data_IF_267440707348
#
_entry.id   IF_267440707348
#
_cell.length_a   1.000
_cell.length_b   1.000
_cell.length_c   1.000
_cell.angle_alpha   90.00
_cell.angle_beta   90.00
_cell.angle_gamma   90.00
#
_symmetry.space_group_name_H-M   'P 1'
#
loop_
_entity.id
_entity.type
_entity.pdbx_description
1 polymer ?
#
# COMPACT_ATOMS: atom_id res chain seq x y z
N UNK A 1 -29.05 25.07 6.43
CA UNK A 1 -27.47 25.18 5.45
C UNK A 1 -26.55 23.62 5.78
N UNK A 2 -26.56 23.34 4.23
CA UNK A 2 -25.55 21.90 4.87
C UNK A 2 -24.05 22.40 4.70
N UNK A 3 -23.04 22.63 5.80
CA UNK A 3 -21.91 22.68 5.68
C UNK A 3 -20.94 21.58 6.01
N UNK A 4 -19.38 21.68 5.27
CA UNK A 4 -18.72 20.50 5.87
C UNK A 4 -17.29 20.86 5.18
N UNK A 5 -16.68 19.56 5.30
CA UNK A 5 -15.35 19.82 4.50
C UNK A 5 -15.01 18.38 4.41
N UNK A 6 -14.11 18.07 3.23
CA UNK A 6 -13.83 16.93 3.33
C UNK A 6 -12.36 17.13 3.40
N UNK A 7 -11.66 16.05 4.14
CA UNK A 7 -10.28 16.45 4.76
C UNK A 7 -8.90 15.79 4.49
N UNK A 8 -9.51 14.64 3.95
CA UNK A 8 -8.59 13.72 3.48
C UNK A 8 -9.09 12.84 2.35
N UNK A 9 -8.34 12.18 1.26
CA UNK A 9 -8.77 11.90 0.49
C UNK A 9 -7.56 11.17 -0.40
N UNK A 10 -8.23 9.65 -0.83
CA UNK A 10 -7.19 8.73 -1.29
C UNK A 10 -7.85 8.09 -2.52
N UNK A 11 -6.81 7.38 -2.90
CA UNK A 11 -7.75 6.51 -4.32
C UNK A 11 -8.96 5.52 -3.65
N UNK A 12 -8.27 5.15 -2.21
CA UNK A 12 -9.21 4.20 -1.37
C UNK A 12 -10.14 3.82 -0.35
N UNK A 13 -9.96 5.17 0.01
CA UNK A 13 -11.13 6.41 1.39
C UNK A 13 -11.18 7.71 1.30
N UNK A 14 -12.17 8.29 1.26
CA UNK A 14 -12.45 9.70 1.61
C UNK A 14 -13.02 9.68 3.20
N UNK A 15 -12.79 11.02 3.75
CA UNK A 15 -13.02 11.73 5.06
C UNK A 15 -13.28 12.79 5.01
N UNK A 16 -13.86 13.14 5.88
CA UNK A 16 -14.38 14.50 6.50
C UNK A 16 -15.81 14.70 7.50
N UNK A 17 -16.12 15.60 7.02
CA UNK A 17 -17.59 15.71 8.29
C UNK A 17 -18.53 17.10 7.78
N UNK A 18 -19.44 16.81 7.85
CA UNK A 18 -21.04 17.14 7.19
C UNK A 18 -21.86 17.22 8.84
N UNK A 19 -21.85 19.13 8.41
CA UNK A 19 -23.23 19.01 9.50
C UNK A 19 -24.74 19.88 8.32
N UNK A 20 -25.59 19.80 9.12
CA UNK A 20 -26.48 20.38 8.18
C UNK A 20 -27.44 21.28 9.97
N UNK A 21 -27.65 22.33 9.74
CA UNK A 21 -28.57 22.96 10.33
C UNK A 21 -30.48 22.61 10.86
N UNK A 22 -30.52 21.24 10.12
CA UNK A 22 -32.12 20.81 10.92
C UNK A 22 -31.52 19.72 11.56
N UNK A 23 -30.15 19.42 11.69
CA UNK A 23 -30.07 18.17 12.14
C UNK A 23 -30.05 17.10 12.28
N UNK A 24 -30.35 16.83 11.04
CA UNK A 24 -31.28 15.89 10.44
C UNK A 24 -29.69 14.86 9.38
N UNK A 25 -28.62 14.74 10.24
CA UNK A 25 -27.35 14.55 9.12
C UNK A 25 -27.10 13.38 9.71
N UNK A 26 -26.97 12.71 10.82
CA UNK A 26 -26.63 11.38 11.61
C UNK A 26 -27.53 9.98 11.17
N UNK A 27 -26.77 9.33 10.70
CA UNK A 27 -26.70 8.15 10.29
C UNK A 27 -27.01 8.01 8.71
N UNK A 28 -27.24 9.44 8.06
CA UNK A 28 -27.74 9.50 6.67
C UNK A 28 -26.33 8.70 5.83
N UNK A 29 -26.40 8.60 4.62
CA UNK A 29 -25.61 7.71 3.54
C UNK A 29 -25.06 9.12 2.79
N UNK A 30 -23.65 9.23 2.67
CA UNK A 30 -23.16 10.05 1.69
C UNK A 30 -22.88 8.88 0.38
N UNK A 31 -22.60 10.12 -0.54
CA UNK A 31 -22.01 8.51 -2.04
C UNK A 31 -21.28 9.87 -2.48
N UNK A 32 -19.81 9.32 -2.60
CA UNK A 32 -18.78 9.83 -3.47
C UNK A 32 -18.63 9.24 -5.20
N UNK A 33 -18.95 10.66 -5.87
CA UNK A 33 -19.19 10.75 -7.01
C UNK A 33 -17.90 10.95 -8.24
N UNK A 34 -17.33 10.29 -8.91
CA UNK A 34 -16.20 10.87 -9.88
C UNK A 34 -17.34 11.58 -11.09
N UNK A 35 -17.49 12.97 -11.52
CA UNK A 35 -18.71 12.84 -12.96
C UNK A 35 -19.98 12.38 -12.11
N UNK A 36 -20.61 11.77 -13.25
CA UNK A 36 -21.79 11.02 -12.83
C UNK A 36 -21.54 9.63 -12.17
N UNK A 37 -20.31 8.63 -12.29
CA UNK A 37 -20.28 7.49 -11.40
C UNK A 37 -20.21 7.81 -9.84
N UNK A 38 -21.18 7.14 -9.30
CA UNK A 38 -20.62 6.79 -7.70
C UNK A 38 -19.41 5.52 -7.50
N UNK A 39 -18.61 6.03 -6.58
CA UNK A 39 -17.42 5.39 -6.74
C UNK A 39 -17.30 4.75 -5.30
N UNK A 40 -18.28 5.15 -4.46
CA UNK A 40 -18.20 4.97 -2.80
C UNK A 40 -19.57 5.56 -1.68
N UNK A 41 -19.61 4.63 -0.69
CA UNK A 41 -21.06 5.01 0.19
C UNK A 41 -20.59 4.95 1.28
N UNK A 42 -21.03 6.07 2.57
CA UNK A 42 -20.61 5.81 3.65
C UNK A 42 -21.64 6.35 4.73
N UNK A 43 -21.76 6.59 6.11
CA UNK A 43 -22.68 6.51 7.11
C UNK A 43 -21.81 7.79 7.67
N UNK A 44 -22.88 8.77 7.84
CA UNK A 44 -22.47 9.97 8.85
C UNK A 44 -22.63 9.27 10.40
N UNK A 45 -22.01 8.91 11.10
CA UNK A 45 -21.60 8.16 12.25
C UNK A 45 -20.47 8.66 13.20
N UNK A 46 -19.27 9.04 12.73
CA UNK A 46 -17.92 9.63 13.09
C UNK A 46 -18.12 9.94 14.44
N UNK A 47 -17.88 10.55 15.42
CA UNK A 47 -17.78 11.43 16.42
C UNK A 47 -16.75 12.07 16.57
N UNK A 48 -16.64 13.61 16.37
CA UNK A 48 -15.73 14.43 16.38
C UNK A 48 -16.05 15.29 17.69
N UNK A 49 -14.83 15.52 18.68
CA UNK A 49 -14.74 16.30 20.07
C UNK A 49 -14.79 17.11 19.31
N UNK A 50 -13.72 17.98 18.64
CA UNK A 50 -13.70 19.54 18.25
C UNK A 50 -15.05 20.86 17.90
N UNK A 51 -15.69 19.50 16.59
CA UNK A 51 -17.14 19.66 16.28
C UNK A 51 -18.67 20.23 17.51
N UNK A 52 -18.22 18.82 18.54
CA UNK A 52 -19.32 18.94 20.03
C UNK A 52 -18.81 20.21 20.65
N UNK A 53 -17.36 20.33 20.82
CA UNK A 53 -16.80 20.88 21.80
C UNK A 53 -17.23 22.87 21.01
N UNK A 54 -17.08 22.86 19.59
CA UNK A 54 -18.06 23.80 19.01
C UNK A 54 -19.21 24.25 19.02
N UNK A 55 -20.32 23.18 19.65
CA UNK A 55 -21.71 23.39 19.59
C UNK A 55 -22.09 23.11 18.22
N UNK A 56 -21.71 21.93 17.62
CA UNK A 56 -22.13 21.88 16.28
C UNK A 56 -22.90 20.63 16.75
N UNK A 57 -24.17 20.00 16.86
CA UNK A 57 -24.94 19.16 17.00
C UNK A 57 -24.21 17.90 18.44
N UNK A 58 -24.54 17.03 17.90
CA UNK A 58 -23.68 15.88 19.13
C UNK A 58 -22.99 15.12 19.40
N UNK A 59 -21.48 16.08 18.50
CA UNK A 59 -20.46 15.61 17.86
C UNK A 59 -20.57 14.45 16.30
N UNK A 60 -21.39 14.27 16.18
CA UNK A 60 -21.16 12.69 15.58
C UNK A 60 -21.95 13.08 13.44
N UNK A 61 -20.61 13.80 13.32
CA UNK A 61 -20.52 14.71 12.12
C UNK A 61 -19.68 14.13 11.27
N UNK A 62 -18.89 13.14 11.32
CA UNK A 62 -17.98 12.72 10.73
C UNK A 62 -18.21 11.75 9.93
N UNK A 63 -17.61 11.15 8.77
CA UNK A 63 -17.59 10.38 7.54
C UNK A 63 -16.16 9.75 7.54
N UNK A 64 -16.07 8.10 7.20
CA UNK A 64 -15.51 7.47 6.69
C UNK A 64 -15.37 6.87 6.16
N UNK A 65 -15.08 6.61 4.77
CA UNK A 65 -15.45 5.27 3.81
C UNK A 65 -14.94 5.13 2.80
N UNK A 66 -14.91 3.51 2.67
CA UNK A 66 -13.78 3.18 1.18
C UNK A 66 -14.63 3.45 -0.30
N UNK A 67 -13.39 4.60 -0.89
CA UNK A 67 -13.79 4.33 -2.93
C UNK A 67 -12.83 4.04 -3.52
N UNK A 68 -12.87 3.71 -4.41
CA UNK A 68 -12.25 3.38 -5.19
C UNK A 68 -12.51 4.28 -7.54
N UNK A 69 -11.34 4.64 -7.08
CA UNK A 69 -10.87 6.19 -7.97
C UNK A 69 -9.14 6.06 -7.91
N UNK A 70 -9.24 6.06 -9.95
CA UNK A 70 -8.11 6.29 -10.18
C UNK A 70 -7.16 7.41 -9.36
N UNK A 71 -6.31 7.52 -9.60
CA UNK A 71 -5.13 8.49 -8.97
C UNK A 71 -5.57 9.76 -9.38
N UNK A 72 -5.25 9.86 -10.60
CA UNK A 72 -5.67 10.63 -11.79
C UNK A 72 -6.96 12.21 -11.15
N UNK A 73 -7.79 10.83 -10.95
CA UNK A 73 -9.03 11.08 -10.54
C UNK A 73 -9.53 12.03 -9.41
N UNK A 74 -8.38 11.75 -8.18
CA UNK A 74 -8.60 11.92 -6.84
C UNK A 74 -9.16 13.39 -6.63
N UNK A 75 -8.73 14.22 -7.15
CA UNK A 75 -9.54 15.93 -7.30
C UNK A 75 -9.99 15.82 -7.53
N UNK A 76 -11.04 15.47 -8.34
CA UNK A 76 -12.58 15.22 -8.91
C UNK A 76 -13.62 14.69 -8.35
N UNK A 77 -13.26 14.17 -7.01
CA UNK A 77 -14.08 13.72 -6.13
C UNK A 77 -15.14 14.66 -5.68
N UNK A 78 -16.42 14.52 -5.59
CA UNK A 78 -17.49 15.03 -4.70
C UNK A 78 -18.09 14.37 -3.82
N UNK A 79 -18.83 14.59 -2.78
CA UNK A 79 -19.15 14.38 -1.84
C UNK A 79 -20.83 14.70 -1.89
N UNK A 80 -21.55 13.80 -2.41
CA UNK A 80 -23.53 14.03 -1.83
C UNK A 80 -23.84 13.45 -1.05
N UNK A 81 -24.82 13.83 -0.17
CA UNK A 81 -25.61 13.69 0.81
C UNK A 81 -26.80 12.83 -0.07
N UNK A 82 -26.86 10.97 0.19
CA UNK A 82 -27.78 10.64 -0.52
C UNK A 82 -29.76 10.94 -0.42
N UNK A 83 -30.14 11.46 -1.46
CA UNK A 83 -31.39 12.24 -1.78
C UNK A 83 -31.36 13.91 -1.48
N UNK A 84 -30.52 14.41 -1.88
CA UNK A 84 -30.27 15.59 -1.60
C UNK A 84 -29.04 16.46 -2.85
N UNK A 85 -29.08 17.96 -3.44
CA UNK A 85 -28.60 18.34 -4.07
C UNK A 85 -27.26 18.89 -3.48
N UNK A 86 -27.04 18.82 -2.23
CA UNK A 86 -26.01 18.76 -1.24
C UNK A 86 -24.53 18.81 -1.97
N UNK A 87 -23.94 19.19 -2.23
CA UNK A 87 -22.48 18.93 -2.47
C UNK A 87 -21.32 19.32 -1.65
N UNK A 88 -20.40 18.25 -1.08
CA UNK A 88 -18.93 18.97 -0.21
C UNK A 88 -17.85 18.80 -1.74
N UNK A 89 -17.33 20.27 -1.99
CA UNK A 89 -16.52 20.10 -2.51
C UNK A 89 -14.90 20.09 -1.94
N UNK A 90 -13.97 19.65 -2.71
CA UNK A 90 -13.04 19.03 -1.99
C UNK A 90 -11.74 20.30 -2.01
N UNK A 91 -12.59 21.92 -1.73
CA UNK A 91 -11.86 22.92 -1.60
C UNK A 91 -10.80 23.26 -0.52
N UNK A 92 -10.72 22.05 0.64
CA UNK A 92 -9.69 22.53 1.70
C UNK A 92 -8.95 21.22 1.99
N UNK A 93 -9.59 19.93 0.86
CA UNK A 93 -8.87 18.79 1.27
C UNK A 93 -7.51 18.75 1.30
N UNK A 94 -7.01 17.66 2.13
CA UNK A 94 -5.75 17.31 2.00
C UNK A 94 -5.39 16.46 0.92
N UNK A 95 -5.53 16.67 0.13
CA UNK A 95 -5.22 15.36 -1.35
C UNK A 95 -4.21 14.58 -1.02
N UNK A 96 -4.05 13.57 -0.22
CA UNK A 96 -3.38 13.20 -0.58
C UNK A 96 -2.83 11.77 -1.51
N UNK A 97 -2.63 12.20 -2.20
CA UNK A 97 -1.78 11.03 -3.27
C UNK A 97 -1.25 10.33 -2.77
N UNK A 98 -1.58 8.95 -2.67
CA UNK A 98 -0.18 8.08 -2.19
C UNK A 98 0.88 8.41 -2.63
N UNK A 99 1.43 9.77 -3.02
CA UNK A 99 2.80 10.29 -3.11
C UNK A 99 3.20 10.42 -1.76
N UNK A 100 2.73 10.20 -0.75
CA UNK A 100 4.14 10.04 0.65
C UNK A 100 5.86 9.43 0.06
N UNK A 101 6.35 10.35 -0.49
CA UNK A 101 7.65 10.30 -1.23
C UNK A 101 8.30 9.92 -0.22
N UNK A 102 8.93 8.66 0.30
CA UNK A 102 9.98 8.74 1.51
C UNK A 102 9.68 8.81 2.82
N UNK A 103 8.48 8.60 3.21
CA UNK A 103 7.95 8.01 4.78
C UNK A 103 7.66 6.87 4.77
N UNK A 104 8.21 6.03 6.08
CA UNK A 104 8.15 4.98 6.39
C UNK A 104 6.39 5.04 6.80
N UNK A 105 5.98 3.47 6.36
CA UNK A 105 4.32 3.10 6.77
C UNK A 105 4.06 3.01 8.49
N UNK A 106 2.90 4.22 8.46
CA UNK A 106 2.76 3.94 9.73
C UNK A 106 2.17 2.85 10.21
N UNK A 107 2.07 3.01 11.19
CA UNK A 107 1.46 1.32 12.59
C UNK A 107 0.35 1.31 12.30
N UNK A 108 -0.57 2.28 12.84
CA UNK A 108 -1.92 2.44 12.24
C UNK A 108 -2.57 1.77 11.21
N UNK A 109 -1.63 2.63 9.88
CA UNK A 109 -1.88 2.38 8.52
C UNK A 109 -1.38 0.87 7.93
N UNK A 110 -0.44 0.28 8.63
CA UNK A 110 -0.19 -1.24 8.70
C UNK A 110 -1.39 -2.14 9.30
N UNK A 111 -2.17 -1.84 10.26
CA UNK A 111 -3.32 -2.38 11.03
C UNK A 111 -4.65 -2.50 10.09
N UNK A 112 -5.05 -1.06 9.71
CA UNK A 112 -5.80 -1.42 8.53
C UNK A 112 -6.00 -1.86 6.89
N UNK A 113 -4.58 -1.69 6.63
CA UNK A 113 -4.13 -2.22 5.69
C UNK A 113 -4.64 -3.96 5.65
N UNK A 114 -4.35 -4.66 6.93
CA UNK A 114 -4.27 -5.75 7.31
C UNK A 114 -5.61 -6.56 7.77
N UNK A 115 -6.87 -5.77 8.43
CA UNK A 115 -7.55 -5.93 8.73
C UNK A 115 -8.32 -6.14 7.28
N UNK A 116 -8.36 -4.82 6.25
CA UNK A 116 -9.15 -4.78 4.61
C UNK A 116 -8.48 -5.78 4.03
N UNK A 117 -7.17 -6.58 3.92
CA UNK A 117 -6.81 -8.41 3.26
C UNK A 117 -7.75 -9.30 4.05
N UNK A 118 -7.77 -9.43 5.33
CA UNK A 118 -8.59 -10.21 5.83
C UNK A 118 -9.99 -10.82 5.44
N UNK A 119 -10.39 -8.95 5.53
CA UNK A 119 -11.78 -9.13 4.73
C UNK A 119 -12.48 -9.41 3.56
N UNK A 120 -11.31 -9.05 2.45
CA UNK A 120 -10.70 -9.27 0.64
C UNK A 120 -10.67 -10.50 0.79
N UNK A 121 -9.94 -11.66 1.87
CA UNK A 121 -9.56 -13.14 1.91
C UNK A 121 -11.30 -13.63 2.32
N UNK A 122 -11.88 -12.92 3.38
CA UNK A 122 -13.43 -13.55 3.64
C UNK A 122 -14.04 -13.58 2.41
N UNK A 123 -14.10 -12.76 1.61
CA UNK A 123 -15.39 -12.25 1.03
C UNK A 123 -14.74 -13.14 -0.66
N UNK A 124 -13.66 -13.79 -0.83
CA UNK A 124 -12.44 -14.50 -2.25
C UNK A 124 -12.66 -13.18 -2.69
N UNK A 125 -11.97 -11.98 -2.70
CA UNK A 125 -11.60 -11.17 -3.53
C UNK A 125 -10.05 -11.31 -3.92
N UNK A 126 -8.90 -11.79 -3.27
CA UNK A 126 -7.86 -12.37 -3.15
C UNK A 126 -7.55 -13.71 -3.00
N UNK A 127 -6.39 -14.12 -3.33
CA UNK A 127 -6.09 -15.98 -3.28
C UNK A 127 -5.66 -15.70 -1.48
N UNK A 128 -5.67 -16.79 -1.39
CA UNK A 128 -4.51 -17.39 -0.19
C UNK A 128 -2.80 -17.07 -0.25
N UNK A 129 -2.54 -16.97 -1.53
CA UNK A 129 -1.33 -16.70 -1.86
C UNK A 129 -0.72 -15.50 -1.39
N UNK A 130 -1.55 -14.88 -2.11
CA UNK A 130 -1.66 -12.90 -2.36
C UNK A 130 -2.07 -12.22 -0.95
N UNK A 131 -2.52 -13.18 -0.01
CA UNK A 131 -2.77 -13.01 1.50
C UNK A 131 -1.84 -12.80 2.06
N UNK A 132 -1.36 -14.25 1.76
CA UNK A 132 0.09 -14.59 2.85
C UNK A 132 1.17 -13.85 2.36
N UNK A 133 1.64 -13.20 1.14
CA UNK A 133 2.10 -12.43 0.68
C UNK A 133 2.23 -11.09 0.91
N UNK A 134 1.13 -10.43 0.91
CA UNK A 134 0.74 -8.41 1.55
C UNK A 134 0.73 -8.88 2.65
N UNK A 135 0.12 -9.97 3.39
CA UNK A 135 0.37 -9.91 5.20
C UNK A 135 1.95 -9.95 5.68
N UNK A 136 2.93 -10.86 5.07
CA UNK A 136 4.15 -10.87 5.33
C UNK A 136 5.01 -9.73 4.96
N UNK A 137 4.69 -9.18 3.85
CA UNK A 137 5.72 -8.05 3.26
C UNK A 137 5.15 -7.02 4.14
N UNK A 138 4.17 -6.23 4.49
CA UNK A 138 3.97 -5.47 4.98
C UNK A 138 3.94 -5.46 6.62
N UNK A 139 3.90 -6.37 7.07
CA UNK A 139 4.55 -6.94 8.79
C UNK A 139 5.96 -6.56 8.53
N UNK A 140 6.68 -7.79 8.00
CA UNK A 140 8.19 -7.66 8.40
C UNK A 140 9.30 -7.14 7.24
N UNK A 141 8.55 -6.30 6.15
CA UNK A 141 9.34 -5.36 5.18
C UNK A 141 10.04 -6.38 3.96
N UNK A 142 9.62 -7.77 3.97
CA UNK A 142 10.39 -8.69 3.23
C UNK A 142 9.73 -10.06 3.35
N UNK A 143 9.90 -10.89 1.88
CA UNK A 143 9.09 -12.05 1.46
C UNK A 143 9.72 -12.79 0.57
N UNK A 144 10.09 -13.87 1.26
CA UNK A 144 10.75 -15.10 0.35
C UNK A 144 9.69 -15.60 -0.41
N UNK A 145 10.42 -16.30 -1.75
CA UNK A 145 9.47 -16.98 -2.37
C UNK A 145 10.70 -17.70 -3.09
N UNK A 146 10.19 -19.07 -2.92
CA UNK A 146 10.49 -20.74 -3.87
C UNK A 146 10.18 -20.05 -5.23
N UNK A 147 10.47 -20.65 -6.48
CA UNK A 147 10.71 -20.58 -8.02
C UNK A 147 10.50 -22.38 -8.24
N UNK A 148 10.51 -22.83 -7.53
CA UNK A 148 10.00 -24.45 -7.48
C UNK A 148 8.64 -24.78 -7.34
N UNK A 149 8.23 -25.39 -8.50
CA UNK A 149 6.67 -26.35 -7.98
C UNK A 149 7.05 -27.62 -8.49
N UNK A 150 6.67 -28.64 -7.58
CA UNK A 150 6.24 -29.95 -7.54
C UNK A 150 4.91 -29.91 -7.88
N UNK A 151 4.71 -30.59 -9.00
CA UNK A 151 3.35 -31.00 -9.64
C UNK A 151 2.84 -32.35 -8.62
N UNK A 152 1.59 -32.31 -8.10
CA UNK A 152 1.26 -33.47 -7.84
C UNK A 152 1.03 -34.80 -8.59
N UNK A 153 0.76 -34.47 -10.05
CA UNK A 153 0.13 -35.17 -11.21
C UNK A 153 1.44 -35.82 -12.13
N UNK A 154 2.96 -35.04 -11.40
CA UNK A 154 4.44 -35.42 -12.57
C UNK A 154 5.09 -35.48 -11.32
N UNK A 155 6.28 -36.33 -12.01
CA UNK A 155 7.35 -36.32 -10.56
C UNK A 155 8.18 -35.43 -11.42
N UNK A 156 8.02 -34.72 -12.13
CA UNK A 156 9.06 -33.11 -12.74
C UNK A 156 8.47 -32.23 -11.83
N UNK A 157 10.13 -31.47 -11.28
CA UNK A 157 9.86 -29.75 -10.65
C UNK A 157 10.31 -29.14 -11.98
N UNK A 158 9.27 -28.34 -11.53
CA UNK A 158 9.05 -27.29 -12.69
C UNK A 158 9.62 -26.14 -12.06
N UNK A 159 10.82 -25.31 -12.31
CA UNK A 159 11.10 -23.90 -12.50
C UNK A 159 9.98 -22.82 -12.97
N UNK A 160 9.41 -22.19 -12.05
CA UNK A 160 9.06 -20.75 -12.38
C UNK A 160 9.52 -19.43 -13.24
N UNK A 161 9.26 -18.99 -13.70
CA UNK A 161 10.28 -17.86 -13.95
C UNK A 161 10.32 -17.13 -13.42
N UNK A 162 11.35 -16.19 -12.75
CA UNK A 162 11.41 -15.37 -11.89
C UNK A 162 10.63 -13.93 -11.58
N UNK A 163 10.80 -13.18 -13.40
CA UNK A 163 9.89 -12.06 -13.77
C UNK A 163 8.29 -12.43 -14.09
N UNK A 164 8.12 -13.95 -14.30
CA UNK A 164 6.73 -13.58 -13.90
C UNK A 164 6.08 -14.25 -12.81
N UNK A 165 6.59 -14.70 -11.71
CA UNK A 165 6.06 -14.60 -10.57
C UNK A 165 6.33 -13.23 -9.98
N UNK A 166 7.36 -12.51 -10.06
CA UNK A 166 7.52 -11.31 -9.60
C UNK A 166 6.35 -10.47 -9.59
N UNK A 167 6.62 -10.32 -11.30
CA UNK A 167 5.29 -9.66 -12.08
C UNK A 167 3.69 -9.96 -10.78
N UNK A 168 3.23 -11.17 -10.93
CA UNK A 168 1.98 -11.31 -10.54
C UNK A 168 2.41 -10.73 -9.05
N UNK A 169 3.29 -10.88 -8.01
CA UNK A 169 3.14 -10.27 -6.52
C UNK A 169 3.22 -9.10 -6.80
N UNK A 170 3.73 -7.96 -7.86
CA UNK A 170 4.15 -6.80 -7.69
C UNK A 170 2.33 -5.80 -8.00
N UNK A 171 1.63 -7.04 -9.07
CA UNK A 171 0.63 -6.71 -9.62
C UNK A 171 -0.66 -7.20 -8.61
N UNK A 172 -0.31 -7.80 -7.66
CA UNK A 172 -1.11 -8.16 -6.12
C UNK A 172 -0.84 -6.83 -5.14
N UNK A 173 0.25 -6.76 -5.22
CA UNK A 173 0.85 -5.30 -4.27
C UNK A 173 -0.12 -4.02 -4.79
N UNK A 174 0.06 -3.80 -6.16
CA UNK A 174 -0.45 -2.75 -6.24
C UNK A 174 -2.11 -2.71 -7.20
N UNK A 175 -2.69 -3.94 -6.97
CA UNK A 175 -4.10 -4.15 -7.26
C UNK A 175 -4.34 -3.60 -8.70
N UNK A 176 -3.43 -3.87 -9.44
CA UNK A 176 -3.76 -3.12 -10.76
C UNK A 176 -2.70 -3.93 -12.02
N UNK A 177 -3.26 -4.37 -13.31
CA UNK A 177 -1.41 -4.96 -14.28
C UNK A 177 -0.04 -3.46 -14.14
N UNK A 178 0.44 -4.08 -14.56
CA UNK A 178 1.92 -3.39 -13.77
C UNK A 178 2.87 -3.53 -15.35
N UNK A 179 3.58 -2.65 -15.51
CA UNK A 179 4.81 -2.66 -16.44
C UNK A 179 6.17 -2.98 -15.41
N UNK A 180 6.90 -3.95 -15.36
CA UNK A 180 7.91 -4.13 -14.74
C UNK A 180 9.37 -3.71 -15.46
N UNK A 181 9.65 -3.35 -14.92
CA UNK A 181 11.60 -2.94 -15.44
C UNK A 181 12.14 -3.93 -14.45
N UNK A 182 13.91 -4.52 -14.86
CA UNK A 182 15.05 -5.18 -14.46
C UNK A 182 15.83 -4.03 -14.54
N UNK A 183 16.37 -3.90 -13.16
CA UNK A 183 17.78 -3.31 -13.16
C UNK A 183 18.95 -4.77 -12.94
N UNK A 184 19.75 -4.07 -12.84
CA UNK A 184 21.01 -5.22 -13.06
C UNK A 184 22.11 -4.60 -12.10
N UNK A 185 22.29 -4.99 -10.54
CA UNK A 185 22.99 -4.30 -9.53
C UNK A 185 24.46 -5.39 -9.56
N UNK A 186 25.52 -4.82 -9.43
CA UNK A 186 26.68 -5.40 -9.41
C UNK A 186 27.69 -5.39 -8.29
N UNK A 187 26.99 -3.99 -7.11
CA UNK A 187 27.73 -3.76 -6.20
C UNK A 187 26.89 -3.90 -4.85
N UNK A 188 27.07 -3.08 -3.69
CA UNK A 188 26.01 -2.98 -2.70
C UNK A 188 25.97 -1.31 -2.95
N UNK A 189 26.72 -0.21 -3.24
CA UNK A 189 26.55 0.79 -3.61
C UNK A 189 25.55 0.69 -5.08
N UNK A 190 25.28 0.06 -6.16
CA UNK A 190 24.70 0.47 -7.12
C UNK A 190 23.27 -0.10 -6.27
N UNK A 191 23.08 -1.35 -5.22
CA UNK A 191 21.68 -1.64 -4.68
C UNK A 191 21.54 -0.95 -4.01
N UNK A 192 22.34 0.10 -3.18
CA UNK A 192 21.72 1.09 -2.46
C UNK A 192 20.89 2.52 -3.03
N UNK A 193 21.27 2.59 -4.11
CA UNK A 193 20.99 3.49 -4.73
C UNK A 193 19.94 3.11 -5.64
N UNK A 194 19.86 2.35 -6.09
CA UNK A 194 18.25 1.57 -6.41
C UNK A 194 17.61 1.64 -5.68
N UNK A 195 17.36 0.97 -4.55
CA UNK A 195 16.52 0.95 -3.46
C UNK A 195 15.77 2.71 -3.64
N UNK A 196 16.82 3.82 -2.60
CA UNK A 196 16.76 4.49 -3.11
C UNK A 196 15.89 5.58 -4.03
N UNK A 197 16.27 4.75 -5.23
CA UNK A 197 15.68 5.41 -6.35
C UNK A 197 14.08 4.95 -6.06
N UNK A 198 13.32 3.62 -5.96
CA UNK A 198 12.55 2.89 -6.01
C UNK A 198 11.24 3.58 -4.53
N UNK A 199 12.22 4.24 -3.53
CA UNK A 199 11.68 4.65 -2.49
C UNK A 199 11.11 5.92 -3.02
N UNK A 200 11.71 6.74 -3.87
CA UNK A 200 11.44 7.77 -4.39
C UNK A 200 10.28 8.18 -5.65
N UNK A 201 10.19 6.79 -6.41
CA UNK A 201 9.41 6.81 -7.66
C UNK A 201 8.12 7.04 -7.15
N UNK A 202 7.60 8.38 -7.74
CA UNK A 202 5.88 8.83 -7.88
C UNK A 202 5.51 7.69 -8.69
N UNK A 203 4.39 6.66 -8.41
CA UNK A 203 3.76 5.95 -8.93
C UNK A 203 4.17 4.67 -8.86
N UNK A 204 5.53 4.29 -8.24
CA UNK A 204 6.31 3.20 -8.84
C UNK A 204 6.17 2.39 -7.37
N UNK A 205 5.37 0.91 -7.57
CA UNK A 205 5.83 0.18 -6.06
C UNK A 205 7.32 0.07 -5.53
N UNK A 206 6.86 0.76 -3.96
CA UNK A 206 8.33 1.19 -3.33
C UNK A 206 8.51 -0.60 -3.06
N UNK A 207 8.37 -1.18 -3.74
CA UNK A 207 8.72 -2.79 -3.52
C UNK A 207 9.36 -3.05 -4.35
N UNK A 208 10.53 -4.37 -4.67
CA UNK A 208 11.37 -4.88 -5.48
C UNK A 208 11.31 -6.55 -5.40
N UNK A 209 11.32 -7.14 -6.38
CA UNK A 209 11.94 -8.32 -6.06
C UNK A 209 13.39 -8.35 -6.56
N UNK A 210 14.26 -9.00 -5.35
CA UNK A 210 15.69 -9.21 -5.90
C UNK A 210 15.67 -10.76 -5.85
N UNK A 211 16.23 -11.20 -7.18
CA UNK A 211 16.63 -12.48 -8.08
C UNK A 211 18.46 -12.55 -8.39
N UNK A 212 18.88 -13.49 -8.43
CA UNK A 212 20.26 -13.82 -9.22
C UNK A 212 20.62 -15.26 -9.74
N UNK A 213 21.31 -15.42 -10.48
CA UNK A 213 21.66 -16.69 -10.82
C UNK A 213 22.86 -17.27 -10.59
N UNK A 214 23.77 -16.64 -9.56
CA UNK A 214 24.52 -17.25 -8.45
C UNK A 214 24.30 -17.30 -6.86
N UNK A 215 24.65 -17.75 -6.03
CA UNK A 215 24.37 -17.53 -4.37
C UNK A 215 24.46 -16.27 -3.92
N UNK A 216 23.93 -15.61 -3.16
CA UNK A 216 23.96 -14.26 -2.84
C UNK A 216 23.28 -14.32 -1.12
N UNK A 217 23.68 -13.40 0.11
CA UNK A 217 22.92 -13.00 1.18
C UNK A 217 22.28 -11.46 0.82
N UNK A 218 21.04 -11.81 0.78
CA UNK A 218 20.16 -10.17 1.33
C UNK A 218 20.16 -10.08 2.74
N UNK A 219 20.33 -9.20 3.51
CA UNK A 219 20.90 -8.91 4.92
C UNK A 219 19.23 -7.74 4.42
N UNK A 220 18.69 -8.00 5.52
CA UNK A 220 16.92 -7.23 5.69
C UNK A 220 17.06 -6.48 7.19
N UNK A 221 16.93 -5.62 8.22
CA UNK A 221 16.18 -5.36 9.08
C UNK A 221 14.69 -5.21 9.13
N UNK A 222 14.05 -6.35 9.56
CA UNK A 222 13.08 -6.33 9.51
C UNK A 222 11.91 -5.74 10.35
N UNK A 223 10.78 -4.77 9.85
CA UNK A 223 9.78 -3.79 10.15
C UNK A 223 10.44 -2.72 10.00
N UNK A 224 11.64 -2.32 9.77
CA UNK A 224 12.34 -0.90 10.00
C UNK A 224 11.85 -0.13 8.38
N UNK A 225 10.68 -0.82 8.00
CA UNK A 225 9.97 0.09 6.88
C UNK A 225 8.84 1.14 7.55
N UNK A 226 8.36 0.52 8.58
CA UNK A 226 7.23 1.17 9.45
C UNK A 226 8.22 1.87 10.58
N UNK A 227 7.11 3.48 10.29
CA UNK A 227 7.38 3.96 11.07
C UNK A 227 6.91 4.70 12.03
N UNK A 228 7.57 5.00 13.44
CA UNK A 228 7.00 5.82 14.57
C UNK A 228 8.56 5.64 15.52
N UNK A 229 9.31 6.60 15.42
CA UNK A 229 10.45 7.11 15.74
C UNK A 229 10.29 8.15 16.68
N UNK A 230 9.16 8.19 17.76
CA UNK A 230 9.09 8.90 18.54
C UNK A 230 9.09 8.31 19.76
N UNK A 231 10.40 8.02 20.59
CA UNK A 231 10.98 7.52 22.07
C UNK A 231 11.62 6.47 21.87
N UNK A 232 12.59 5.84 20.65
CA UNK A 232 13.26 4.61 20.67
C UNK A 232 14.69 4.82 20.17
N UNK A 233 15.12 5.88 20.33
CA UNK A 233 16.43 6.08 19.25
C UNK A 233 17.57 5.48 19.83
N UNK A 234 17.78 4.84 20.89
CA UNK A 234 18.86 4.42 21.75
C UNK A 234 18.33 2.93 21.86
N UNK A 235 19.28 1.57 20.72
CA UNK A 235 19.50 0.98 21.36
C UNK A 235 18.11 -0.76 21.23
N UNK A 236 17.34 -0.65 20.01
CA UNK A 236 17.69 -1.98 18.93
C UNK A 236 18.63 -2.03 18.67
N UNK A 237 19.15 -3.01 18.99
CA UNK A 237 20.38 -3.50 17.88
C UNK A 237 19.72 -4.57 16.60
N UNK A 238 19.60 -3.03 15.25
CA UNK A 238 18.66 -3.97 14.08
C UNK A 238 19.89 -4.96 13.49
N UNK A 239 19.20 -6.24 14.08
CA UNK A 239 20.06 -7.09 13.79
C UNK A 239 19.50 -7.67 12.56
N UNK A 240 19.95 -7.56 11.52
CA UNK A 240 19.59 -7.77 10.62
C UNK A 240 19.47 -9.50 9.93
N UNK A 241 18.56 -10.06 9.69
CA UNK A 241 18.45 -11.09 9.40
C UNK A 241 18.27 -11.77 7.86
N UNK A 242 19.42 -12.50 8.04
CA UNK A 242 20.61 -13.10 6.54
C UNK A 242 19.03 -14.06 5.36
N UNK A 243 18.74 -13.32 4.38
CA UNK A 243 17.72 -13.95 3.38
C UNK A 243 18.92 -14.83 2.27
N UNK A 244 18.93 -16.18 1.81
CA UNK A 244 19.76 -16.77 0.99
C UNK A 244 19.30 -16.63 -0.71
N UNK A 245 19.80 -16.35 -1.05
CA UNK A 245 19.70 -16.38 -2.54
C UNK A 245 20.19 -17.19 -3.54
N UNK A 246 19.39 -17.85 -4.35
CA UNK A 246 19.97 -18.94 -5.19
C UNK A 246 19.41 -18.92 -6.47
N UNK A 247 19.30 -19.33 -7.74
CA UNK A 247 18.33 -19.52 -8.49
C UNK A 247 16.97 -20.08 -8.74
N UNK A 248 16.81 -20.74 -7.17
CA UNK A 248 15.47 -21.47 -7.21
C UNK A 248 14.50 -20.96 -6.00
N UNK A 249 14.69 -19.30 -6.33
CA UNK A 249 14.31 -18.88 -4.92
C UNK A 249 14.56 -17.07 -5.47
N UNK A 250 13.60 -15.82 -4.84
CA UNK A 250 14.21 -14.44 -4.52
C UNK A 250 12.80 -13.94 -3.56
N UNK A 251 13.49 -12.73 -3.16
CA UNK A 251 13.06 -11.84 -1.82
C UNK A 251 12.30 -10.45 -2.59
N UNK A 252 11.57 -10.36 -2.33
CA UNK A 252 10.67 -9.27 -2.27
C UNK A 252 10.92 -8.53 -1.28
N UNK A 253 11.65 -7.01 -1.37
CA UNK A 253 11.46 -6.38 -0.19
C UNK A 253 10.97 -5.19 -0.15
N UNK A 254 10.43 -4.32 0.80
CA UNK A 254 9.65 -3.27 0.80
C UNK A 254 11.46 -1.86 0.77
N UNK A 255 11.33 -1.58 -0.12
CA UNK A 255 12.48 -0.40 -0.83
C UNK A 255 12.76 0.33 0.78
N UNK A 256 11.45 0.73 1.44
CA UNK A 256 11.58 1.57 2.91
C UNK A 256 12.28 0.73 3.73
N UNK A 257 12.30 -0.21 3.67
CA UNK A 257 13.51 -1.29 4.41
C UNK A 257 15.04 -1.10 4.97
N UNK A 258 15.56 -1.28 5.64
CA UNK A 258 17.06 -1.37 5.92
C UNK A 258 17.45 -2.69 5.38
N UNK A 259 18.18 -2.55 3.81
CA UNK A 259 18.96 -4.22 3.45
C UNK A 259 19.65 -3.59 2.65
N UNK A 260 20.95 -4.93 2.95
CA UNK A 260 21.83 -4.31 2.24
C UNK A 260 22.56 -6.12 1.34
N UNK A 261 23.12 -5.91 0.65
CA UNK A 261 23.75 -7.59 -0.35
C UNK A 261 25.14 -7.61 -0.03
N UNK A 262 25.51 -8.77 -0.03
CA UNK A 262 26.30 -9.53 -0.01
C UNK A 262 26.53 -10.90 -1.49
N UNK A 263 27.12 -9.94 -2.09
CA UNK A 263 27.41 -10.61 -3.86
C UNK A 263 28.65 -11.44 -3.71
N UNK A 264 28.94 -12.56 -4.41
CA UNK A 264 29.86 -13.01 -5.01
C UNK A 264 31.00 -12.11 -5.64
N UNK A 265 32.11 -12.53 -6.20
CA UNK A 265 32.74 -11.51 -6.92
C UNK A 265 31.95 -12.01 -8.12
N UNK A 266 32.09 -10.89 -8.82
CA UNK A 266 31.33 -11.13 -10.53
C UNK A 266 30.10 -10.88 -10.33
N UNK A 267 29.21 -11.47 -9.18
CA UNK A 267 27.96 -11.83 -9.24
C UNK A 267 26.85 -10.54 -9.85
N UNK A 268 26.05 -10.98 -10.12
CA UNK A 268 24.87 -10.14 -10.79
C UNK A 268 23.51 -10.42 -9.66
N UNK A 269 22.95 -8.89 -9.41
CA UNK A 269 21.70 -9.18 -8.64
C UNK A 269 20.56 -8.51 -9.62
N UNK A 270 19.67 -9.41 -10.21
CA UNK A 270 18.47 -8.61 -11.22
C UNK A 270 17.32 -8.30 -10.13
N UNK A 271 16.77 -6.42 -9.95
CA UNK A 271 16.34 -6.03 -9.36
C UNK A 271 14.80 -5.52 -9.91
N UNK A 272 13.70 -6.52 -9.90
CA UNK A 272 12.26 -6.64 -10.16
C UNK A 272 11.79 -5.41 -9.78
N UNK A 273 11.49 -4.28 -10.79
CA UNK A 273 10.63 -3.92 -9.87
C UNK A 273 9.09 -3.46 -10.94
N UNK A 274 8.10 -2.49 -10.67
CA UNK A 274 7.26 -2.15 -10.93
C UNK A 274 6.22 -0.65 -11.02
N UNK A 275 5.93 -0.22 -11.66
CA UNK A 275 5.02 0.74 -11.96
C UNK A 275 3.22 0.37 -12.78
N UNK A 276 2.39 0.93 -12.26
CA UNK A 276 1.12 0.67 -13.00
C UNK A 276 1.16 1.12 -14.55
N UNK A 277 0.72 -0.16 -15.22
CA UNK A 277 -0.02 0.21 -16.05
C UNK A 277 -0.39 1.34 -16.34
N UNK A 278 -0.07 2.34 -17.38
CA UNK A 278 -1.40 3.70 -18.02
C UNK A 278 -1.92 3.16 -18.61
N UNK A 279 -3.56 2.87 -18.04
CA UNK A 279 -4.81 2.58 -18.74
C UNK A 279 -5.42 3.20 -19.76
#
# INVERSE_FOLDING_TARGET
MIRGSIEHVTNDVIQGWIYSEDGNIRERTLLAFRGDACVGAGRVNMFRPDLADAGMGDGHLGFTFPISVPLQDIGSVVVKLEGSDAVLLQKSAVVTTTASSGKELGRTEVRERLASLKWALKHGRISQGDFDFLRILWSTGVYERGLVRRSSADDGALMEKPLGVATSLLEAYLQTEVQTSVERVRSADEFAAEAARLTKGEGAAPIFAAYTQERAILRVVEGSHIGDHAADADARAANFVDYALSPENFVVVDARARAEILLPEGGVLYMISAVPSLS
#
